data_IF_238697976112
#
_entry.id   IF_238697976112
#
_cell.length_a   1.000
_cell.length_b   1.000
_cell.length_c   1.000
_cell.angle_alpha   90.00
_cell.angle_beta   90.00
_cell.angle_gamma   90.00
#
_symmetry.space_group_name_H-M   'P 1'
#
loop_
_entity.id
_entity.type
_entity.pdbx_description
1 polymer ?
#
# COMPACT_ATOMS: atom_id res chain seq x y z
N UNK A 1 -22.30 17.63 12.34
CA UNK A 1 -21.31 17.27 12.76
C UNK A 1 -20.67 16.55 11.92
N UNK A 2 -19.70 16.70 11.18
CA UNK A 2 -19.18 15.62 9.82
C UNK A 2 -18.49 14.48 10.34
N UNK A 3 -18.49 13.32 9.83
CA UNK A 3 -18.11 12.07 10.41
C UNK A 3 -16.16 12.68 11.11
N UNK A 4 -15.88 13.06 10.07
CA UNK A 4 -14.54 13.83 9.85
C UNK A 4 -14.39 14.73 11.42
N UNK A 5 -15.14 15.80 11.33
CA UNK A 5 -14.96 16.18 12.98
C UNK A 5 -15.50 15.84 14.47
N UNK A 6 -15.43 14.28 14.11
CA UNK A 6 -15.76 13.54 15.54
C UNK A 6 -14.09 12.93 15.59
N UNK A 7 -13.41 12.64 14.49
CA UNK A 7 -12.23 12.09 14.67
C UNK A 7 -10.96 12.79 15.14
N UNK A 8 -11.00 14.11 15.27
CA UNK A 8 -9.90 14.96 14.88
C UNK A 8 -9.89 15.95 16.32
N UNK A 9 -10.66 15.63 17.27
CA UNK A 9 -10.66 16.73 18.69
C UNK A 9 -9.93 16.15 19.82
N UNK A 10 -9.59 14.88 19.60
CA UNK A 10 -8.66 14.23 20.74
C UNK A 10 -7.40 13.91 20.48
N UNK A 11 -6.47 14.05 19.41
CA UNK A 11 -5.42 13.27 18.78
C UNK A 11 -4.07 13.70 19.30
N UNK A 12 -3.48 14.33 19.64
CA UNK A 12 -2.55 15.19 19.68
C UNK A 12 -1.57 14.70 20.53
N UNK A 13 -2.00 14.43 22.40
CA UNK A 13 -1.11 13.82 23.27
C UNK A 13 -1.70 12.46 23.86
N UNK A 14 -0.59 11.43 23.65
CA UNK A 14 -0.98 10.57 24.07
C UNK A 14 -1.63 9.48 23.06
N UNK A 15 -1.76 9.61 21.36
CA UNK A 15 -2.12 9.07 20.43
C UNK A 15 -1.50 7.85 20.35
N UNK A 16 -2.18 6.39 20.29
CA UNK A 16 -1.40 5.05 19.98
C UNK A 16 -1.37 4.55 19.12
N UNK A 17 0.08 4.46 18.64
CA UNK A 17 0.40 4.10 17.13
C UNK A 17 0.50 2.36 17.16
N UNK A 18 -0.39 1.33 17.10
CA UNK A 18 -0.25 -0.17 16.79
C UNK A 18 0.71 -0.30 15.65
N UNK A 19 1.25 -0.90 15.37
CA UNK A 19 2.34 -1.79 14.45
C UNK A 19 2.19 -2.78 13.95
N UNK A 20 1.67 -3.22 12.46
CA UNK A 20 1.63 -4.42 11.91
C UNK A 20 2.35 -4.86 10.54
N UNK A 21 2.87 -6.13 11.19
CA UNK A 21 3.62 -6.59 9.92
C UNK A 21 3.73 -8.32 9.28
N UNK A 22 3.51 -8.26 8.53
CA UNK A 22 3.40 -9.89 7.83
C UNK A 22 4.58 -9.91 7.14
N UNK A 23 5.66 -10.81 8.18
CA UNK A 23 6.52 -12.07 7.81
C UNK A 23 5.89 -13.24 6.71
N UNK A 24 6.96 -13.53 6.20
CA UNK A 24 7.12 -14.72 5.07
C UNK A 24 8.37 -14.93 4.38
N UNK A 25 8.97 -16.06 5.04
CA UNK A 25 10.66 -16.27 4.70
C UNK A 25 11.36 -15.63 5.07
N UNK A 26 11.34 -14.27 5.78
CA UNK A 26 12.30 -13.09 5.77
C UNK A 26 12.75 -12.62 7.08
N UNK A 27 13.07 -13.57 8.01
CA UNK A 27 13.57 -13.79 9.43
C UNK A 27 14.82 -12.38 9.44
N UNK A 28 15.43 -12.86 8.81
CA UNK A 28 16.88 -11.71 9.13
C UNK A 28 16.68 -10.14 9.04
N UNK A 29 15.27 -9.84 7.87
CA UNK A 29 15.00 -8.67 7.43
C UNK A 29 14.07 -8.26 8.97
N UNK A 30 12.83 -8.85 8.91
CA UNK A 30 12.56 -9.13 10.42
C UNK A 30 12.97 -8.36 11.47
N UNK A 31 14.43 -9.25 11.86
CA UNK A 31 14.99 -8.77 12.50
C UNK A 31 15.80 -7.02 12.87
N UNK A 32 16.11 -7.01 11.60
CA UNK A 32 16.41 -5.38 11.88
C UNK A 32 15.33 -4.52 11.19
N UNK A 33 14.05 -4.82 11.02
CA UNK A 33 12.73 -4.02 11.68
C UNK A 33 12.34 -3.82 12.90
N UNK A 34 12.29 -5.05 13.44
CA UNK A 34 12.11 -4.92 14.94
C UNK A 34 13.45 -4.29 15.79
N UNK A 35 14.64 -4.77 15.24
CA UNK A 35 15.78 -3.17 15.80
C UNK A 35 15.43 -1.88 15.50
N UNK A 36 14.80 -1.36 14.12
CA UNK A 36 14.75 -0.26 13.84
C UNK A 36 13.16 0.19 14.51
N UNK A 37 12.11 -0.24 14.83
CA UNK A 37 11.06 -0.37 15.77
C UNK A 37 11.45 0.44 17.41
N UNK A 38 12.26 -0.65 18.11
CA UNK A 38 13.04 -0.49 19.24
C UNK A 38 13.53 0.72 19.18
N UNK A 39 14.32 1.39 18.54
CA UNK A 39 14.52 2.58 18.18
C UNK A 39 14.07 3.85 18.32
N UNK A 40 12.79 3.35 17.73
CA UNK A 40 11.76 4.65 17.33
C UNK A 40 11.97 5.93 19.21
N UNK A 41 12.10 7.66 18.59
CA UNK A 41 12.01 8.15 19.82
C UNK A 41 10.57 7.67 19.82
N UNK A 42 9.69 7.67 19.51
CA UNK A 42 8.07 7.45 20.45
C UNK A 42 7.45 6.62 19.68
N UNK A 43 7.98 5.41 20.74
CA UNK A 43 7.84 4.10 20.75
C UNK A 43 6.28 3.57 20.30
N UNK A 44 5.96 2.18 19.41
CA UNK A 44 5.19 2.06 19.60
C UNK A 44 4.03 1.60 20.66
N UNK A 45 2.87 1.99 20.51
CA UNK A 45 1.96 1.43 21.63
C UNK A 45 2.10 -0.53 21.60
N UNK A 46 1.81 -0.64 20.75
CA UNK A 46 1.62 -2.32 20.09
C UNK A 46 2.72 -2.74 19.09
N UNK A 47 3.16 -3.75 18.71
CA UNK A 47 3.82 -4.17 17.27
C UNK A 47 3.07 -5.41 17.35
N UNK A 48 2.19 -5.96 16.38
CA UNK A 48 1.74 -7.22 15.82
C UNK A 48 2.32 -7.52 14.41
N UNK A 49 3.37 -9.17 14.60
CA UNK A 49 3.80 -9.70 13.88
C UNK A 49 3.00 -10.64 13.34
N UNK A 50 2.36 -10.85 12.24
CA UNK A 50 1.71 -12.32 11.81
C UNK A 50 2.62 -12.81 10.79
N UNK A 51 2.87 -14.08 11.54
CA UNK A 51 4.13 -15.41 10.69
C UNK A 51 3.26 -15.63 9.73
N UNK A 52 3.44 -15.96 8.16
CA UNK A 52 2.53 -15.87 7.42
C UNK A 52 2.84 -17.74 6.61
N UNK A 53 3.02 -18.50 7.19
CA UNK A 53 3.62 -20.10 7.81
C UNK A 53 4.97 -19.65 6.98
N UNK A 54 5.89 -19.11 7.81
CA UNK A 54 7.42 -19.21 7.03
C UNK A 54 7.82 -20.66 7.01
N UNK A 55 8.70 -21.27 6.95
CA UNK A 55 8.99 -22.16 7.32
C UNK A 55 10.56 -22.42 8.25
N UNK A 56 10.58 -21.18 8.78
CA UNK A 56 11.64 -21.09 10.03
C UNK A 56 11.02 -19.64 10.10
N UNK A 57 10.61 -19.93 11.61
CA UNK A 57 10.35 -18.31 12.63
C UNK A 57 10.73 -18.38 14.09
N UNK A 58 11.17 -17.44 14.66
CA UNK A 58 11.55 -17.18 15.81
C UNK A 58 11.70 -15.40 15.84
N UNK A 59 11.09 -15.43 17.43
CA UNK A 59 11.03 -13.95 17.68
C UNK A 59 12.15 -13.19 17.64
N UNK A 60 12.37 -11.98 17.37
CA UNK A 60 13.26 -11.14 17.03
C UNK A 60 14.10 -10.87 17.98
N UNK A 61 15.52 -10.87 18.47
CA UNK A 61 16.05 -10.98 20.19
C UNK A 61 15.72 -8.98 19.85
N UNK A 62 15.77 -8.59 19.06
CA UNK A 62 15.61 -6.66 19.80
C UNK A 62 14.24 -6.10 19.51
N UNK A 63 13.00 -7.01 19.81
CA UNK A 63 12.02 -6.43 19.88
C UNK A 63 11.06 -5.55 20.69
N UNK A 64 10.54 -4.36 20.18
CA UNK A 64 9.76 -3.84 21.21
C UNK A 64 8.82 -4.74 22.33
N UNK A 65 8.68 -4.11 23.86
CA UNK A 65 8.58 -5.21 25.12
C UNK A 65 7.04 -5.73 24.68
N UNK A 66 6.08 -5.00 23.78
CA UNK A 66 4.72 -4.89 23.66
C UNK A 66 4.82 -5.38 22.74
N UNK A 67 5.17 -6.67 21.49
CA UNK A 67 5.34 -7.24 20.55
C UNK A 67 4.61 -8.42 20.49
N UNK A 68 3.85 -8.65 20.01
CA UNK A 68 2.35 -9.77 20.10
C UNK A 68 2.96 -10.84 18.43
N UNK A 69 2.99 -12.24 18.39
CA UNK A 69 3.24 -12.32 17.53
C UNK A 69 2.51 -13.54 17.54
N UNK A 70 1.43 -13.72 16.24
CA UNK A 70 0.25 -14.93 15.17
C UNK A 70 1.23 -15.28 14.69
N UNK A 71 1.48 -16.56 14.70
CA UNK A 71 1.58 -17.26 13.47
C UNK A 71 0.71 -18.44 12.90
N UNK A 72 0.21 -18.31 11.40
CA UNK A 72 -0.75 -19.07 10.62
C UNK A 72 -0.14 -20.68 10.26
N UNK A 73 -1.43 -21.51 10.06
CA UNK A 73 -0.59 -22.74 9.53
C UNK A 73 -0.08 -22.77 8.13
N UNK A 74 -0.85 -21.82 6.94
CA UNK A 74 -0.55 -21.92 5.65
C UNK A 74 -0.98 -19.96 5.06
N UNK A 75 0.23 -19.59 4.19
CA UNK A 75 0.22 -18.28 3.44
C UNK A 75 -1.07 -17.98 3.28
N UNK A 76 -1.63 -17.53 3.69
CA UNK A 76 -2.60 -16.45 3.84
C UNK A 76 -3.23 -15.15 2.87
N UNK A 77 -1.83 -14.86 2.25
CA UNK A 77 -0.87 -13.53 1.61
C UNK A 77 -1.30 -12.25 2.54
N UNK A 78 -1.02 -11.40 1.83
CA UNK A 78 -0.54 -10.01 2.41
C UNK A 78 -1.45 -9.57 2.90
N UNK A 79 -2.72 -9.30 2.35
CA UNK A 79 -4.18 -8.63 2.50
C UNK A 79 -4.36 -9.18 3.89
N UNK A 80 -4.72 -10.29 3.79
CA UNK A 80 -5.28 -11.18 4.96
C UNK A 80 -4.51 -11.21 6.31
N UNK A 81 -3.37 -11.59 6.04
CA UNK A 81 -2.40 -11.35 7.26
C UNK A 81 -2.35 -10.33 7.47
N UNK A 82 -2.38 -8.81 7.46
CA UNK A 82 -2.49 -7.59 7.80
C UNK A 82 -3.88 -7.30 8.27
N UNK A 83 -4.94 -7.68 7.77
CA UNK A 83 -6.10 -7.45 8.02
C UNK A 83 -6.19 -8.09 9.81
N UNK A 84 -5.43 -9.50 10.06
CA UNK A 84 -4.94 -9.97 11.09
C UNK A 84 -4.02 -9.59 11.80
N UNK A 85 -3.88 -9.01 11.66
CA UNK A 85 -2.31 -8.04 12.40
C UNK A 85 -3.29 -6.71 13.13
N UNK A 86 -3.60 -6.04 12.20
CA UNK A 86 -4.82 -4.57 12.52
C UNK A 86 -6.32 -5.29 13.48
N UNK A 87 -6.37 -6.49 13.19
CA UNK A 87 -7.51 -6.99 14.59
C UNK A 87 -6.98 -6.82 15.89
N UNK A 88 -5.89 -7.14 15.78
CA UNK A 88 -5.18 -7.15 16.88
C UNK A 88 -4.98 -5.93 17.97
N UNK A 89 -4.86 -5.17 16.89
CA UNK A 89 -4.58 -3.30 17.44
C UNK A 89 -5.80 -2.83 17.49
N UNK A 90 -7.03 -2.71 17.89
CA UNK A 90 -8.02 -2.79 18.46
C UNK A 90 -8.14 -1.21 19.45
N UNK A 91 -7.16 -1.10 20.44
CA UNK A 91 -6.85 -0.06 21.09
C UNK A 91 -5.80 1.17 20.77
N UNK A 92 -5.85 0.97 19.37
CA UNK A 92 -4.84 1.93 18.71
C UNK A 92 -6.02 2.85 17.65
N UNK A 93 -5.31 3.94 18.33
CA UNK A 93 -5.82 5.22 16.95
C UNK A 93 -5.34 5.31 15.64
N UNK A 94 -4.03 5.15 15.49
CA UNK A 94 -3.44 4.79 14.29
C UNK A 94 -2.49 3.19 14.17
N UNK A 95 -3.03 2.91 13.18
CA UNK A 95 -2.32 1.64 12.48
C UNK A 95 -1.00 1.98 11.34
N UNK A 96 0.17 1.54 11.96
CA UNK A 96 1.44 1.47 11.05
C UNK A 96 1.69 0.10 9.81
N UNK A 97 1.51 0.39 8.88
CA UNK A 97 1.68 -1.01 8.16
C UNK A 97 3.37 -1.31 7.99
N UNK A 98 3.94 -1.81 8.02
CA UNK A 98 5.46 -2.16 8.17
C UNK A 98 6.08 -3.55 7.46
N UNK A 99 6.35 -3.08 6.31
CA UNK A 99 6.95 -4.63 5.78
C UNK A 99 8.38 -5.27 6.47
N UNK A 100 8.63 -6.58 6.71
CA UNK A 100 9.44 -6.86 7.26
C UNK A 100 10.86 -6.69 6.55
N UNK A 101 10.95 -5.96 5.52
CA UNK A 101 12.33 -5.39 4.82
C UNK A 101 12.15 -4.09 4.34
N UNK A 102 11.63 -3.71 5.38
CA UNK A 102 11.69 -2.25 5.34
C UNK A 102 12.16 -1.58 6.54
N UNK A 103 12.98 -0.71 6.63
CA UNK A 103 13.59 -0.54 7.87
C UNK A 103 13.33 1.48 8.52
N UNK A 104 12.81 1.86 9.46
CA UNK A 104 12.10 3.11 9.56
C UNK A 104 13.35 3.52 10.00
N UNK A 105 13.54 4.97 9.82
CA UNK A 105 14.42 5.86 10.71
C UNK A 105 14.12 5.94 11.93
N UNK A 106 14.81 6.56 13.05
CA UNK A 106 14.28 6.53 14.47
C UNK A 106 13.34 7.32 14.81
N UNK A 107 12.72 8.42 14.14
CA UNK A 107 11.62 9.21 14.16
C UNK A 107 10.84 8.74 13.35
N UNK A 108 10.31 8.21 13.11
CA UNK A 108 9.69 8.16 11.35
C UNK A 108 8.09 7.93 12.45
N UNK A 109 7.73 7.22 13.50
CA UNK A 109 6.53 6.78 14.19
C UNK A 109 6.20 8.50 14.39
N UNK A 110 7.18 9.50 14.80
CA UNK A 110 7.05 10.52 15.67
C UNK A 110 6.50 12.01 14.52
N UNK A 111 7.34 11.84 13.11
CA UNK A 111 7.21 12.59 11.93
C UNK A 111 5.40 12.25 11.87
N UNK A 112 5.15 11.21 11.39
CA UNK A 112 3.96 10.57 10.89
C UNK A 112 2.83 11.28 11.59
N UNK A 113 2.72 10.95 13.26
CA UNK A 113 2.12 11.77 14.31
C UNK A 113 1.78 13.40 14.68
N UNK A 114 3.34 13.38 13.89
CA UNK A 114 3.10 15.30 13.83
C UNK A 114 2.73 15.78 11.94
N UNK A 115 2.74 15.17 11.58
CA UNK A 115 1.81 15.27 10.20
C UNK A 115 0.62 15.01 10.29
N UNK A 116 0.16 14.38 11.19
CA UNK A 116 -1.53 14.21 11.15
C UNK A 116 -1.79 14.91 11.75
N UNK A 117 -1.52 15.38 13.24
CA UNK A 117 -1.89 16.63 13.89
C UNK A 117 -1.75 17.62 13.30
N UNK A 118 -0.98 18.03 12.31
CA UNK A 118 -1.06 19.47 11.68
C UNK A 118 -2.24 19.37 10.30
N UNK A 119 -2.59 18.13 10.04
CA UNK A 119 -3.09 18.31 8.59
C UNK A 119 -4.58 17.32 8.72
N UNK A 120 -5.27 17.67 9.66
CA UNK A 120 -6.14 17.32 10.05
C UNK A 120 -7.44 16.61 8.69
N UNK A 121 -7.24 16.81 7.40
CA UNK A 121 -8.34 16.60 6.56
C UNK A 121 -7.33 15.22 6.39
N UNK A 122 -6.21 15.12 6.76
CA UNK A 122 -5.29 13.79 6.03
C UNK A 122 -6.18 12.47 6.87
N UNK A 123 -6.19 11.01 6.69
CA UNK A 123 -6.58 10.09 7.12
C UNK A 123 -5.60 8.78 7.14
N UNK A 124 -4.95 9.07 6.53
CA UNK A 124 -3.83 8.16 5.88
C UNK A 124 -2.84 8.66 5.09
N UNK A 125 -1.56 8.61 5.34
CA UNK A 125 0.27 9.22 5.09
C UNK A 125 1.13 7.65 4.46
N UNK A 126 1.69 8.57 3.56
CA UNK A 126 2.93 8.01 2.70
C UNK A 126 3.85 8.35 3.14
N UNK A 127 4.82 7.04 3.57
CA UNK A 127 6.24 8.00 4.72
C UNK A 127 6.93 7.89 3.09
N UNK A 128 8.50 8.50 2.87
CA UNK A 128 9.34 8.44 2.08
C UNK A 128 10.08 7.40 1.90
N UNK A 129 9.99 6.61 0.99
CA UNK A 129 10.96 4.92 1.13
C UNK A 129 12.14 5.21 -0.06
N UNK A 130 13.35 5.12 0.50
CA UNK A 130 14.77 5.27 -0.11
C UNK A 130 14.96 3.34 -0.55
N UNK A 131 15.82 3.96 -1.69
CA UNK A 131 16.32 2.20 -1.56
C UNK A 131 17.20 1.81 -1.17
N UNK A 132 17.23 0.28 -0.37
CA UNK A 132 18.12 0.29 1.03
C UNK A 132 19.31 0.04 0.20
N UNK A 133 20.27 -0.45 -0.43
CA UNK A 133 21.30 -0.52 -0.96
C UNK A 133 21.70 0.73 -1.93
N UNK A 134 21.11 1.59 -2.26
CA UNK A 134 21.16 3.02 -2.83
C UNK A 134 20.55 4.03 -2.17
N UNK A 135 20.67 4.47 -1.07
CA UNK A 135 19.76 5.55 0.23
C UNK A 135 19.62 6.90 -0.97
N UNK A 136 20.57 7.05 -1.77
CA UNK A 136 20.41 8.45 -2.71
C UNK A 136 18.98 8.06 -3.15
N UNK A 137 18.76 7.36 -3.89
CA UNK A 137 17.81 7.09 -5.03
C UNK A 137 16.34 6.56 -3.92
N UNK A 138 15.07 7.12 -4.26
CA UNK A 138 13.68 6.98 -4.01
C UNK A 138 13.74 5.55 -4.45
N UNK A 139 12.92 4.81 -3.54
CA UNK A 139 12.05 3.35 -3.71
C UNK A 139 10.61 3.98 -4.00
N UNK A 140 9.94 5.18 -3.11
CA UNK A 140 8.51 5.82 -3.21
C UNK A 140 8.91 7.00 -2.69
N UNK A 141 7.44 7.53 -3.13
CA UNK A 141 7.10 8.80 -2.26
C UNK A 141 5.25 9.05 -2.34
N UNK A 142 4.79 8.12 -1.93
CA UNK A 142 3.76 7.59 -2.56
C UNK A 142 3.44 6.82 -3.75
N UNK A 143 1.93 6.20 -4.18
CA UNK A 143 1.95 5.90 -5.23
C UNK A 143 0.72 6.85 -5.91
N UNK A 144 1.05 6.71 -7.46
CA UNK A 144 0.31 7.16 -8.47
C UNK A 144 -0.89 6.44 -9.06
N UNK A 145 -1.90 6.63 -9.23
CA UNK A 145 -2.80 5.69 -9.83
C UNK A 145 -3.45 6.65 -10.95
N UNK A 146 -3.58 5.73 -12.49
CA UNK A 146 -3.88 6.64 -13.71
C UNK A 146 -4.84 5.82 -13.83
N UNK A 147 -5.76 6.69 -14.43
CA UNK A 147 -6.86 6.36 -15.53
C UNK A 147 -7.33 5.06 -15.90
N UNK A 148 -6.19 4.61 -16.53
CA UNK A 148 -6.48 3.20 -17.05
C UNK A 148 -6.25 2.32 -15.77
N UNK A 149 -6.08 2.25 -14.72
CA UNK A 149 -5.82 1.58 -13.84
C UNK A 149 -4.70 0.74 -13.35
N UNK A 150 -3.65 1.43 -13.93
CA UNK A 150 -2.38 1.39 -13.39
C UNK A 150 -1.83 2.12 -12.29
N UNK A 151 -1.09 1.44 -11.60
CA UNK A 151 -0.65 2.32 -10.32
C UNK A 151 1.13 1.97 -10.46
N UNK A 152 2.00 3.42 -9.90
CA UNK A 152 3.32 3.24 -10.08
C UNK A 152 3.78 3.72 -8.95
N UNK A 153 4.77 3.41 -7.63
CA UNK A 153 5.82 4.38 -7.15
C UNK A 153 6.01 5.62 -7.89
N UNK A 154 5.46 6.54 -6.89
CA UNK A 154 6.13 8.11 -7.24
C UNK A 154 7.17 8.33 -7.02
N UNK A 155 8.30 8.79 -7.82
CA UNK A 155 10.16 8.96 -7.66
C UNK A 155 10.59 8.23 -7.86
N UNK A 156 9.97 6.94 -8.24
CA UNK A 156 10.88 5.41 -8.00
C UNK A 156 12.33 5.43 -9.02
N UNK A 157 13.39 5.47 -8.29
CA UNK A 157 14.83 5.42 -8.78
C UNK A 157 15.30 7.13 -9.40
N UNK A 158 14.23 7.93 -9.17
CA UNK A 158 14.73 9.73 -8.84
C UNK A 158 15.65 9.60 -7.49
N UNK A 159 16.55 10.98 -7.63
CA UNK A 159 17.31 11.30 -6.62
C UNK A 159 16.10 11.66 -5.27
N UNK A 160 16.40 11.76 -4.17
CA UNK A 160 15.61 11.72 -2.54
C UNK A 160 15.17 13.58 -2.66
N UNK A 161 15.90 14.69 -3.86
CA UNK A 161 15.78 16.24 -3.89
C UNK A 161 14.39 16.07 -4.72
N UNK A 162 13.85 15.18 -5.49
CA UNK A 162 12.29 15.08 -5.96
C UNK A 162 11.16 15.04 -4.83
N UNK A 163 11.64 14.60 -3.55
CA UNK A 163 10.09 14.25 -2.38
C UNK A 163 10.35 15.01 -1.82
N UNK A 164 10.51 16.61 -1.75
CA UNK A 164 10.92 17.50 -0.30
C UNK A 164 9.74 17.61 0.23
N UNK A 165 8.80 17.65 -0.31
CA UNK A 165 7.46 18.50 0.10
C UNK A 165 6.34 17.72 0.34
N UNK A 166 5.54 18.47 1.43
CA UNK A 166 4.04 17.37 1.75
C UNK A 166 3.01 17.72 0.47
N UNK A 167 2.33 17.06 0.27
CA UNK A 167 1.77 17.27 -1.09
C UNK A 167 1.17 15.69 -0.68
N UNK A 168 -0.30 16.41 -1.35
CA UNK A 168 -1.33 14.63 -1.79
C UNK A 168 -1.30 14.47 -2.91
N UNK A 169 -1.03 12.53 -2.32
CA UNK A 169 -0.69 11.35 -3.04
C UNK A 169 -1.89 10.43 -3.54
N UNK A 170 -2.12 10.07 -4.49
CA UNK A 170 -3.02 8.33 -4.35
C UNK A 170 -3.32 7.98 -3.15
N UNK A 171 -1.88 7.30 -3.23
CA UNK A 171 -1.96 6.22 -1.69
C UNK A 171 -0.27 5.95 -1.70
N UNK A 172 -0.65 5.55 -0.02
CA UNK A 172 0.79 4.73 0.24
C UNK A 172 1.20 3.78 -0.43
N UNK A 173 2.46 3.31 -0.93
CA UNK A 173 3.01 2.13 -0.70
C UNK A 173 2.06 0.98 1.06
N UNK A 174 1.89 0.15 0.95
CA UNK A 174 1.89 -0.29 1.89
C UNK A 174 3.29 -0.92 2.81
N UNK A 175 4.07 -0.96 1.96
CA UNK A 175 5.73 -0.88 2.79
C UNK A 175 6.00 -0.21 3.93
N UNK A 176 5.58 1.27 3.94
CA UNK A 176 5.67 1.70 5.40
C UNK A 176 4.80 3.06 5.48
N UNK A 177 3.32 2.60 6.12
CA UNK A 177 2.27 3.15 5.36
C UNK A 177 1.76 3.78 7.22
N UNK A 178 0.52 4.60 6.94
CA UNK A 178 0.09 5.08 8.20
C UNK A 178 -1.59 5.17 8.02
N UNK A 179 -2.25 4.71 8.26
CA UNK A 179 -3.66 4.98 8.72
C UNK A 179 -4.35 5.15 9.88
N UNK A 180 -5.93 6.24 10.18
CA UNK A 180 -6.50 6.41 10.76
C UNK A 180 -6.75 5.24 11.61
N UNK A 181 -7.14 4.46 11.91
CA UNK A 181 -7.82 2.71 12.85
C UNK A 181 -9.23 3.10 12.61
N UNK A 182 -10.39 4.02 12.66
CA UNK A 182 -11.08 4.57 11.98
C UNK A 182 -11.71 4.53 10.54
N UNK A 183 -10.78 5.17 9.83
CA UNK A 183 -10.63 5.13 8.53
C UNK A 183 -10.68 3.60 7.87
N UNK A 184 -9.27 2.83 7.91
CA UNK A 184 -9.26 1.56 7.86
C UNK A 184 -10.65 0.81 8.24
N UNK A 185 -11.16 0.59 9.02
CA UNK A 185 -12.22 0.21 10.35
C UNK A 185 -13.29 0.41 8.49
N UNK A 186 -13.96 1.80 8.51
CA UNK A 186 -14.93 2.22 7.76
C UNK A 186 -14.51 1.07 6.13
N UNK A 187 -13.93 1.53 5.91
CA UNK A 187 -13.51 0.57 4.35
C UNK A 187 -13.52 -0.70 4.56
N UNK A 188 -13.25 -1.43 5.77
CA UNK A 188 -13.54 -2.88 5.99
C UNK A 188 -12.07 -3.29 5.36
N UNK A 189 -11.06 -2.70 6.02
CA UNK A 189 -9.63 -2.99 6.19
C UNK A 189 -9.39 -3.33 4.35
N UNK A 190 -8.41 -4.41 3.82
CA UNK A 190 -7.85 -4.47 2.44
C UNK A 190 -8.78 -5.87 2.32
N UNK A 191 -8.95 -5.64 0.74
CA UNK A 191 -9.60 -7.37 0.28
C UNK A 191 -8.76 -8.44 0.05
N UNK A 192 -9.24 -9.11 0.89
CA UNK A 192 -8.40 -10.57 0.83
C UNK A 192 -8.59 -11.13 -0.50
N UNK A 193 -9.10 -11.44 -1.24
CA UNK A 193 -9.52 -11.31 -2.27
C UNK A 193 -7.82 -10.77 -3.41
N UNK A 194 -7.45 -10.08 -3.00
CA UNK A 194 -5.91 -9.64 -3.88
C UNK A 194 -5.01 -10.59 -3.20
N UNK A 195 -4.68 -11.21 -2.04
CA UNK A 195 -3.68 -11.68 -1.90
C UNK A 195 -2.49 -11.09 -1.69
N UNK A 196 -1.83 -10.54 -2.53
CA UNK A 196 -0.62 -10.12 -2.72
C UNK A 196 -0.41 -8.66 -4.10
N UNK A 197 0.14 -8.08 -3.76
CA UNK A 197 -0.02 -6.76 -5.24
C UNK A 197 -0.97 -6.26 -4.98
N UNK A 198 -1.29 -4.96 -5.18
CA UNK A 198 -2.64 -3.81 -5.37
C UNK A 198 -3.51 -3.77 -4.50
N UNK A 199 -3.60 -4.40 -3.80
CA UNK A 199 -4.18 -4.34 -2.05
C UNK A 199 -4.09 -3.09 -1.78
N UNK A 200 -2.71 -2.59 -1.76
CA UNK A 200 -2.75 -1.59 -1.09
C UNK A 200 -3.77 -0.37 -1.95
N UNK A 201 -3.21 -0.53 -3.24
CA UNK A 201 -3.78 0.54 -3.89
C UNK A 201 -5.04 0.93 -3.95
N UNK A 202 -6.12 -0.54 -3.78
CA UNK A 202 -7.12 -1.75 -3.64
C UNK A 202 -7.61 -0.10 -2.43
N UNK A 203 -6.99 -0.69 -1.25
CA UNK A 203 -7.64 -0.01 -0.21
C UNK A 203 -7.44 1.70 -0.21
N UNK A 204 -6.34 2.31 -0.95
CA UNK A 204 -6.08 3.65 -0.82
C UNK A 204 -7.81 4.06 -2.18
N UNK A 205 -7.85 3.40 -2.99
CA UNK A 205 -8.92 3.81 -3.92
C UNK A 205 -10.12 3.95 -3.01
N UNK A 206 -10.94 2.83 -2.20
CA UNK A 206 -11.64 3.01 -1.60
C UNK A 206 -11.76 3.42 0.09
N UNK A 207 -10.77 4.09 0.30
CA UNK A 207 -10.60 4.89 1.22
C UNK A 207 -10.96 6.64 0.77
N UNK A 208 -10.58 6.43 -0.25
CA UNK A 208 -10.71 7.98 -1.34
C UNK A 208 -12.38 7.86 -1.70
N UNK A 209 -12.66 7.01 -2.11
CA UNK A 209 -14.01 6.61 -2.29
C UNK A 209 -14.64 7.22 -1.36
N UNK A 210 -14.66 6.88 -0.15
CA UNK A 210 -15.41 7.35 1.44
C UNK A 210 -14.90 8.70 1.58
N UNK A 211 -14.19 9.09 1.20
CA UNK A 211 -13.88 10.27 1.29
C UNK A 211 -12.26 10.90 1.68
N UNK A 212 -11.64 9.85 2.34
CA UNK A 212 -10.70 10.50 2.93
C UNK A 212 -9.34 10.65 2.05
N UNK A 213 -8.10 11.28 2.89
CA UNK A 213 -7.39 11.93 2.04
C UNK A 213 -6.41 11.53 2.15
N UNK A 214 -5.41 11.34 1.86
CA UNK A 214 -3.75 10.65 1.71
C UNK A 214 -2.50 11.82 1.56
N UNK A 215 -1.96 11.86 2.41
CA UNK A 215 -0.70 12.90 2.55
C UNK A 215 0.47 12.21 2.47
N UNK A 216 1.67 12.61 1.62
CA UNK A 216 2.77 12.51 1.27
C UNK A 216 3.63 13.19 2.74
N UNK A 217 3.96 12.33 3.28
CA UNK A 217 5.38 13.00 4.82
C UNK A 217 6.43 12.85 4.46
N UNK A 218 7.49 13.92 3.97
CA UNK A 218 8.73 13.69 3.71
C UNK A 218 9.99 13.25 4.64
N UNK A 219 9.73 13.77 5.57
CA UNK A 219 10.59 13.41 6.85
C UNK A 219 10.21 12.40 7.30
N UNK A 220 9.49 11.62 7.33
CA UNK A 220 9.11 10.05 7.70
C UNK A 220 9.33 9.03 6.71
N UNK A 221 11.16 8.61 7.08
CA UNK A 221 11.87 8.17 5.67
C UNK A 221 12.32 6.89 6.38
N UNK A 222 12.25 5.45 5.39
CA UNK A 222 12.70 4.55 5.76
C UNK A 222 13.52 4.21 4.61
N UNK A 223 13.90 2.89 4.73
CA UNK A 223 15.14 2.00 3.84
C UNK A 223 14.15 0.88 3.60
N UNK A 224 13.93 0.48 2.42
CA UNK A 224 13.09 -0.71 1.73
C UNK A 224 13.81 -1.53 0.52
N UNK A 225 14.06 -2.56 0.57
CA UNK A 225 14.69 -3.20 0.37
C UNK A 225 14.19 -3.82 -1.15
N UNK A 226 13.10 -3.76 -0.87
CA UNK A 226 12.16 -4.50 -1.98
C UNK A 226 12.05 -6.06 -2.90
N UNK A 227 10.73 -6.24 -2.59
CA UNK A 227 10.61 -7.61 -3.23
C UNK A 227 11.56 -8.75 -2.97
N UNK A 228 11.90 -8.81 -1.50
CA UNK A 228 13.20 -9.49 -1.13
C UNK A 228 12.94 -11.21 -1.05
N UNK A 229 11.33 -11.39 -0.82
CA UNK A 229 10.87 -12.66 -0.95
C UNK A 229 10.22 -12.80 -1.78
N UNK A 230 9.61 -12.25 -3.22
CA UNK A 230 8.55 -13.21 -4.24
C UNK A 230 9.42 -12.75 -5.31
N UNK A 231 10.76 -12.65 -5.06
CA UNK A 231 11.74 -13.10 -6.58
C UNK A 231 11.67 -11.48 -7.33
N UNK A 232 10.98 -10.64 -7.15
CA UNK A 232 11.29 -9.41 -7.69
C UNK A 232 9.92 -9.16 -8.26
N UNK A 233 10.01 -7.77 -8.98
CA UNK A 233 8.93 -7.05 -9.31
C UNK A 233 8.22 -7.66 -10.45
N UNK A 234 9.59 -8.50 -11.20
CA UNK A 234 9.06 -9.53 -12.40
C UNK A 234 9.60 -11.03 -12.52
N UNK A 235 8.79 -11.46 -11.27
CA UNK A 235 8.71 -12.79 -10.93
C UNK A 235 7.58 -12.81 -11.52
N UNK A 236 7.36 -14.25 -11.68
CA UNK A 236 6.01 -15.09 -12.26
C UNK A 236 4.56 -14.31 -11.31
N UNK A 237 5.29 -15.32 -10.17
CA UNK A 237 3.83 -14.52 -8.68
C UNK A 237 3.96 -12.72 -8.88
N UNK A 238 4.84 -11.96 -8.61
CA UNK A 238 4.06 -10.48 -9.03
C UNK A 238 3.29 -10.22 -10.50
N UNK A 239 4.37 -10.55 -11.67
CA UNK A 239 3.01 -10.71 -12.53
C UNK A 239 1.65 -11.18 -12.65
N UNK A 240 1.63 -12.46 -12.27
CA UNK A 240 0.32 -12.69 -11.97
C UNK A 240 -0.46 -12.16 -11.07
N UNK A 241 -0.15 -11.94 -9.84
CA UNK A 241 -1.51 -11.42 -9.19
C UNK A 241 -1.26 -9.92 -9.23
N UNK A 242 -0.28 -8.93 -9.60
CA UNK A 242 -0.88 -7.76 -10.07
C UNK A 242 -1.43 -7.34 -11.64
N UNK A 243 -1.05 -8.23 -12.62
CA UNK A 243 -1.83 -7.84 -13.51
C UNK A 243 -3.23 -8.78 -13.63
N UNK A 244 -3.40 -9.92 -12.43
CA UNK A 244 -5.28 -9.99 -12.08
C UNK A 244 -5.83 -9.09 -11.53
N UNK A 245 -4.89 -8.22 -10.29
CA UNK A 245 -5.80 -7.41 -9.24
C UNK A 245 -5.88 -5.84 -10.44
N UNK A 246 -4.99 -5.36 -11.31
CA UNK A 246 -5.08 -4.70 -11.97
C UNK A 246 -6.55 -4.38 -12.46
N UNK A 247 -7.25 -5.66 -12.97
CA UNK A 247 -8.57 -5.60 -13.68
C UNK A 247 -9.69 -5.51 -12.12
N UNK A 248 -9.05 -6.28 -11.39
CA UNK A 248 -10.61 -6.01 -9.84
C UNK A 248 -10.04 -4.88 -9.58
N UNK A 249 -9.38 -4.27 -9.28
CA UNK A 249 -9.46 -2.79 -8.77
C UNK A 249 -9.96 -1.87 -9.96
N UNK A 250 -9.66 -1.91 -10.62
CA UNK A 250 -10.11 -0.75 -12.35
C UNK A 250 -11.39 -1.31 -11.83
N UNK A 251 -12.42 -2.35 -11.82
CA UNK A 251 -13.74 -3.01 -11.84
C UNK A 251 -14.13 -2.64 -10.93
N UNK A 252 -13.69 -3.09 -10.05
CA UNK A 252 -14.50 -3.10 -8.36
C UNK A 252 -14.52 -1.01 -7.99
N UNK A 253 -13.87 -0.58 -8.42
CA UNK A 253 -13.36 1.13 -7.72
C UNK A 253 -14.05 2.17 -8.45
N UNK A 254 -13.70 1.98 -9.86
CA UNK A 254 -13.35 3.35 -10.78
C UNK A 254 -15.11 3.78 -10.84
N UNK A 255 -15.55 4.98 -10.63
CA UNK A 255 -16.35 5.66 -10.28
C UNK A 255 -17.52 5.74 -11.02
N UNK A 256 -18.60 5.36 -11.14
CA UNK A 256 -19.51 6.25 -11.98
C UNK A 256 -19.37 6.27 -13.77
N UNK A 257 -19.57 7.21 -14.01
CA UNK A 257 -19.40 7.19 -15.94
C UNK A 257 -17.90 7.33 -16.35
N UNK A 258 -17.07 7.44 -15.46
CA UNK A 258 -15.65 7.43 -15.43
C UNK A 258 -15.25 5.89 -15.52
N UNK A 259 -15.92 5.19 -15.05
CA UNK A 259 -15.86 3.87 -15.57
C UNK A 259 -15.62 3.13 -17.11
N UNK A 260 -16.89 3.66 -17.76
CA UNK A 260 -17.06 3.23 -19.15
C UNK A 260 -16.14 4.65 -19.57
N UNK A 261 -15.83 5.97 -19.47
CA UNK A 261 -15.43 6.78 -20.19
C UNK A 261 -13.81 6.10 -20.73
N UNK A 262 -12.84 5.47 -19.23
CA UNK A 262 -11.31 4.86 -19.18
C UNK A 262 -11.41 3.16 -19.05
N UNK A 263 -12.85 3.05 -19.55
CA UNK A 263 -12.85 1.39 -19.65
C UNK A 263 -12.03 0.73 -21.21
N UNK A 264 -12.05 1.72 -22.04
CA UNK A 264 -10.89 2.30 -23.67
C UNK A 264 -9.23 1.75 -23.44
N UNK A 265 -9.09 2.95 -22.49
CA UNK A 265 -7.81 3.29 -22.10
C UNK A 265 -7.56 2.05 -20.99
N UNK A 266 -8.41 1.38 -20.61
CA UNK A 266 -7.98 0.27 -19.26
C UNK A 266 -7.71 -1.32 -20.24
N UNK A 267 -9.10 -1.54 -21.09
CA UNK A 267 -8.70 -2.56 -21.64
C UNK A 267 -7.40 -2.41 -22.92
N UNK A 268 -7.14 -1.37 -23.48
CA UNK A 268 -6.30 -1.43 -24.56
C UNK A 268 -4.69 -1.28 -23.55
N UNK A 269 -4.56 -0.80 -22.23
CA UNK A 269 -3.24 -0.96 -20.87
C UNK A 269 -2.98 -2.18 -21.29
N UNK A 270 -4.00 -3.12 -20.61
CA UNK A 270 -4.28 -4.73 -20.73
C UNK A 270 -3.52 -5.24 -21.54
N UNK A 271 -4.19 -5.00 -23.09
CA UNK A 271 -3.86 -5.47 -24.39
C UNK A 271 -2.40 -5.47 -24.55
N UNK A 272 -1.96 -4.31 -24.06
CA UNK A 272 -0.14 -3.71 -24.27
C UNK A 272 0.40 -4.84 -23.16
N UNK A 273 0.21 -4.48 -22.15
CA UNK A 273 0.88 -5.74 -21.20
C UNK A 273 0.41 -7.28 -21.58
N UNK A 274 -0.52 -7.50 -21.98
CA UNK A 274 -0.12 -9.27 -22.77
C UNK A 274 0.84 -9.07 -23.37
N UNK A 275 0.82 -8.21 -24.52
CA UNK A 275 2.17 -8.59 -25.49
C UNK A 275 3.10 -8.68 -25.15
N UNK A 276 3.97 -7.23 -24.29
CA UNK A 276 4.71 -6.89 -23.62
C UNK A 276 5.58 -8.29 -22.44
N UNK A 277 4.51 -8.53 -21.81
CA UNK A 277 5.12 -10.06 -20.90
C UNK A 277 4.99 -11.33 -22.12
N UNK A 278 4.17 -11.63 -23.14
CA UNK A 278 4.74 -12.54 -23.70
C UNK A 278 6.05 -12.41 -24.67
N UNK A 279 6.11 -11.19 -25.23
CA UNK A 279 6.92 -11.64 -25.49
C UNK A 279 8.70 -11.51 -24.26
N UNK A 280 8.20 -11.12 -23.47
CA UNK A 280 9.62 -11.52 -22.68
C UNK A 280 9.50 -12.73 -21.74
N UNK A 281 9.09 -13.53 -22.75
CA UNK A 281 8.61 -15.38 -22.02
C UNK A 281 7.64 -15.60 -20.96
N UNK A 282 6.74 -14.38 -20.58
CA UNK A 282 6.10 -14.79 -19.49
C UNK A 282 4.46 -14.84 -20.09
N UNK A 283 4.05 -15.21 -21.07
CA UNK A 283 2.85 -15.63 -22.05
C UNK A 283 1.70 -16.45 -21.27
N UNK A 284 2.08 -17.64 -20.53
CA UNK A 284 1.36 -18.60 -19.36
C UNK A 284 0.87 -17.59 -18.45
N UNK A 285 2.20 -16.51 -17.71
CA UNK A 285 1.76 -16.59 -16.40
C UNK A 285 0.98 -14.85 -17.02
N UNK A 286 0.85 -14.47 -17.50
CA UNK A 286 0.54 -13.23 -18.15
C UNK A 286 -1.85 -13.74 -18.48
N UNK A 287 -1.40 -14.51 -19.55
CA UNK A 287 -2.94 -15.08 -19.67
C UNK A 287 -3.39 -15.64 -18.54
N UNK A 288 -2.96 -16.68 -17.85
CA UNK A 288 -3.58 -17.05 -16.37
C UNK A 288 -3.83 -16.07 -16.04
N UNK A 289 -3.60 -14.86 -15.62
CA UNK A 289 -3.78 -13.57 -14.75
C UNK A 289 -4.98 -13.05 -15.16
N UNK A 290 -5.03 -12.64 -16.29
CA UNK A 290 -6.11 -12.12 -16.98
C UNK A 290 -7.33 -13.10 -17.03
N UNK A 291 -7.13 -14.50 -17.66
CA UNK A 291 -8.14 -15.33 -17.38
C UNK A 291 -9.09 -15.31 -15.68
N UNK A 292 -7.96 -15.36 -15.00
CA UNK A 292 -8.75 -15.30 -13.39
C UNK A 292 -9.54 -14.58 -13.40
N UNK A 293 -8.86 -13.27 -13.81
CA UNK A 293 -9.37 -11.65 -13.76
C UNK A 293 -10.54 -11.97 -14.01
N UNK A 294 -10.87 -12.62 -15.21
CA UNK A 294 -12.25 -12.27 -16.36
C UNK A 294 -13.07 -13.20 -15.20
N UNK A 295 -12.87 -14.33 -14.90
CA UNK A 295 -13.42 -15.51 -13.41
C UNK A 295 -13.76 -14.73 -12.43
N UNK A 296 -13.26 -13.90 -11.98
CA UNK A 296 -13.40 -12.94 -10.92
C UNK A 296 -14.10 -11.92 -10.90
N UNK A 297 -14.77 -11.73 -11.69
CA UNK A 297 -15.31 -9.95 -12.47
C UNK A 297 -16.74 -10.23 -11.74
N UNK A 298 -17.67 -11.08 -11.53
CA UNK A 298 -18.91 -11.31 -10.90
C UNK A 298 -18.78 -11.08 -9.87
N UNK A 299 -17.74 -11.64 -8.96
CA UNK A 299 -17.54 -11.29 -7.50
C UNK A 299 -16.94 -9.58 -6.89
N UNK A 300 -16.40 -9.31 -7.87
CA UNK A 300 -16.27 -7.67 -8.03
C UNK A 300 -16.92 -6.83 -8.45
N UNK A 301 -17.60 -7.33 -9.32
CA UNK A 301 -19.17 -6.65 -9.69
C UNK A 301 -19.94 -6.21 -8.31
N UNK A 302 -20.10 -7.28 -7.55
CA UNK A 302 -21.13 -7.60 -6.59
C UNK A 302 -20.29 -6.54 -5.47
N UNK A 303 -19.01 -6.49 -5.33
CA UNK A 303 -17.71 -5.74 -4.23
C UNK A 303 -18.41 -4.42 -4.78
N UNK A 304 -18.22 -4.40 -6.39
CA UNK A 304 -18.40 -3.21 -6.66
C UNK A 304 -19.69 -2.49 -6.01
N UNK A 305 -20.69 -2.71 -6.32
CA UNK A 305 -22.12 -2.31 -5.32
C UNK A 305 -21.98 -1.61 -4.41
N UNK A 306 -21.46 -2.70 -3.54
CA UNK A 306 -21.40 -2.32 -1.83
C UNK A 306 -20.07 -0.77 -2.03
N UNK A 307 -18.98 -0.98 -2.47
CA UNK A 307 -18.23 0.02 -2.69
C UNK A 307 -18.97 1.72 -3.39
N UNK A 308 -19.45 0.96 -4.33
CA UNK A 308 -19.99 2.40 -4.91
C UNK A 308 -21.40 2.96 -3.84
N UNK A 309 -22.04 2.29 -3.40
CA UNK A 309 -23.40 2.56 -2.36
C UNK A 309 -22.60 3.16 -1.42
N UNK A 310 -21.54 3.18 -0.52
CA UNK A 310 -20.81 3.75 0.52
C UNK A 310 -20.18 5.29 -0.04
N UNK A 311 -20.04 4.97 -1.19
CA UNK A 311 -18.78 6.76 -1.70
C UNK A 311 -19.76 7.73 -1.00
N UNK A 312 -18.57 8.55 -0.74
CA UNK A 312 -18.99 9.82 -0.13
C UNK A 312 -18.24 10.97 -1.31
N UNK A 313 -17.20 10.39 -1.44
CA UNK A 313 -16.37 11.46 -2.76
C UNK A 313 -17.01 11.62 -4.09
N UNK A 314 -17.00 12.45 -4.08
CA UNK A 314 -17.03 12.95 -5.71
C UNK A 314 -16.47 12.48 -6.63
N UNK A 315 -17.01 12.47 -7.64
CA UNK A 315 -15.86 11.56 -9.21
C UNK A 315 -15.38 13.20 -9.40
N UNK A 316 -15.00 13.91 -9.37
CA UNK A 316 -14.49 14.95 -9.75
C UNK A 316 -13.18 15.11 -8.66
N UNK A 317 -13.11 14.82 -7.47
CA UNK A 317 -12.41 15.23 -6.67
C UNK A 317 -11.09 13.82 -6.99
N UNK A 318 -12.25 12.85 -7.05
CA UNK A 318 -10.79 11.74 -7.36
C UNK A 318 -10.49 11.63 -8.43
N UNK A 319 -10.50 12.71 -9.70
CA UNK A 319 -9.52 12.71 -11.00
C UNK A 319 -9.06 14.02 -10.76
N UNK A 320 -8.61 14.21 -9.59
CA UNK A 320 -7.47 15.74 -9.58
C UNK A 320 -6.48 14.94 -8.86
N UNK A 321 -6.45 13.63 -8.20
CA UNK A 321 -5.50 13.16 -8.10
C UNK A 321 -5.00 12.01 -8.39
N UNK A 322 -5.91 11.18 -9.38
CA UNK A 322 -5.49 10.73 -10.82
C UNK A 322 -4.82 10.99 -11.59
N UNK A 323 -3.54 10.31 -12.09
CA UNK A 323 -2.60 10.64 -13.30
C UNK A 323 -3.77 10.38 -14.43
N UNK A 324 -3.22 11.70 -15.30
CA UNK A 324 -4.34 11.61 -17.23
C UNK A 324 -2.74 11.58 -17.85
N UNK A 325 -1.97 11.31 -17.91
CA UNK A 325 -0.75 11.48 -18.52
C UNK A 325 -1.15 10.93 -20.15
N UNK A 326 -1.23 11.09 -21.46
CA UNK A 326 -0.91 10.04 -22.27
C UNK A 326 0.01 8.79 -22.75
N UNK A 327 1.07 8.92 -21.85
CA UNK A 327 2.04 8.29 -22.00
C UNK A 327 2.00 7.21 -20.39
N UNK A 328 1.66 7.09 -20.06
CA UNK A 328 1.95 6.42 -18.04
C UNK A 328 2.92 5.40 -18.34
N UNK A 329 3.24 4.90 -19.64
CA UNK A 329 4.00 3.19 -19.46
C UNK A 329 5.37 4.48 -19.23
N UNK A 330 5.75 5.34 -19.99
CA UNK A 330 7.31 5.94 -20.15
C UNK A 330 7.70 6.50 -18.76
N UNK A 331 6.96 6.66 -17.81
CA UNK A 331 7.03 6.76 -16.25
C UNK A 331 7.15 5.65 -15.54
N UNK A 332 6.41 4.94 -15.94
CA UNK A 332 6.15 3.32 -15.06
C UNK A 332 7.62 2.75 -15.13
N UNK A 333 8.56 2.91 -16.55
CA UNK A 333 9.72 2.63 -17.04
C UNK A 333 11.10 2.99 -16.56
N UNK A 334 11.60 2.62 -15.57
CA UNK A 334 13.28 3.47 -14.96
C UNK A 334 13.57 4.04 -15.97
N UNK A 335 14.11 4.80 -16.29
CA UNK A 335 15.54 5.61 -17.44
C UNK A 335 16.65 4.46 -18.05
N UNK A 336 16.62 3.87 -18.66
CA UNK A 336 17.84 3.19 -18.99
C UNK A 336 19.08 4.41 -19.32
N UNK A 337 18.81 5.63 -18.85
CA UNK A 337 20.27 6.32 -19.15
C UNK A 337 20.92 6.54 -18.43
N UNK A 338 20.13 5.88 -17.28
CA UNK A 338 21.22 5.87 -15.80
C UNK A 338 22.13 4.85 -15.48
N UNK A 339 23.20 4.74 -16.32
CA UNK A 339 24.28 4.06 -16.36
C UNK A 339 25.88 5.05 -16.44
#
# INVERSE_FOLDING_TARGET
MTTLDALTSGMTRGAKVGVAIVNWNAQSMLDRAMEALARQTVPPHRVVVVDNASCTFDASPSEPSNTHYERLDYNSGFARGNNLAVSLLDDCDWIALVNPDAFLADNWIEKMLAAAAAEIEYAFFAGKTLIADEPSLLDGAGDNYHVSGIAWRRGYRHTDSHASSRIEVFGPCAATAMYAKDAFDAVGGFDEDFFCYFEDVDLAFRLRLAGFRCLFVPDAVALHVGSGTTGGQHSDFAVYHGHRNVVWTYVKNMPGVWFWIFLIPHLAMNFVACLLFAMKGQARTIFRAKRDALRGLQRMLRKRTEVQRRRVARSADLLRVMNKSLLPLARCWPDRRAK
#
